data_IF_064587287218
#
_entry.id   IF_064587287218
#
_cell.length_a   1.000
_cell.length_b   1.000
_cell.length_c   1.000
_cell.angle_alpha   90.00
_cell.angle_beta   90.00
_cell.angle_gamma   90.00
#
_symmetry.space_group_name_H-M   'P 1'
#
loop_
_entity.id
_entity.type
_entity.pdbx_description
1 polymer ?
#
# COMPACT_ATOMS: atom_id res chain seq x y z
N UNK A 1 23.39 -12.42 18.49
CA UNK A 1 24.52 -12.36 17.16
C UNK A 1 24.84 -11.35 16.18
N UNK A 2 23.60 -11.14 15.51
CA UNK A 2 23.66 -9.93 14.58
C UNK A 2 24.02 -8.55 15.37
N UNK A 3 23.74 -7.62 16.46
CA UNK A 3 24.51 -6.54 17.29
C UNK A 3 26.07 -6.56 17.34
N UNK A 4 26.55 -7.80 17.64
CA UNK A 4 28.32 -8.22 17.81
C UNK A 4 28.81 -7.95 16.34
N UNK A 5 28.09 -8.42 15.46
CA UNK A 5 28.82 -8.75 14.33
C UNK A 5 28.53 -7.17 13.55
N UNK A 6 27.73 -6.15 13.77
CA UNK A 6 27.74 -5.05 13.31
C UNK A 6 28.24 -4.48 14.17
N UNK A 7 28.25 -4.22 15.56
CA UNK A 7 29.11 -3.55 15.52
C UNK A 7 30.44 -3.80 15.64
N UNK A 8 31.51 -4.79 15.53
CA UNK A 8 32.68 -4.84 14.99
C UNK A 8 33.25 -4.36 13.70
N UNK A 9 32.43 -4.24 12.68
CA UNK A 9 32.39 -3.53 11.62
C UNK A 9 32.67 -2.11 11.63
N UNK A 10 32.18 -1.72 12.56
CA UNK A 10 31.60 0.16 12.65
C UNK A 10 33.07 -0.14 13.62
N UNK A 11 33.65 -0.79 14.29
CA UNK A 11 34.45 -0.13 14.97
C UNK A 11 35.86 -0.20 14.15
N UNK A 12 35.88 -1.19 13.13
CA UNK A 12 36.66 -1.15 12.04
C UNK A 12 37.13 -0.10 11.32
N UNK A 13 35.69 0.16 11.12
CA UNK A 13 35.82 1.45 10.36
C UNK A 13 36.23 2.42 11.09
N UNK A 14 36.49 2.60 12.49
CA UNK A 14 37.10 3.80 12.70
C UNK A 14 38.07 3.01 13.59
N UNK A 15 38.87 2.18 12.86
CA UNK A 15 40.20 1.66 13.18
C UNK A 15 40.69 1.54 14.36
N UNK A 16 39.50 1.00 15.54
CA UNK A 16 39.54 1.34 16.92
C UNK A 16 39.82 -0.74 16.98
N UNK A 17 39.40 -1.84 16.13
CA UNK A 17 39.98 -3.17 16.20
C UNK A 17 40.78 -2.88 14.94
N UNK A 18 41.83 -4.02 15.31
CA UNK A 18 42.90 -4.79 14.08
C UNK A 18 43.03 -6.31 14.04
N UNK A 19 42.43 -6.52 12.77
CA UNK A 19 42.72 -8.02 12.13
C UNK A 19 43.52 -8.73 12.47
N UNK A 20 45.29 -8.12 12.43
CA UNK A 20 46.25 -8.37 12.08
C UNK A 20 46.47 -9.08 13.38
N UNK A 21 46.03 -8.12 14.77
CA UNK A 21 46.31 -8.16 16.05
C UNK A 21 45.47 -9.48 16.62
N UNK A 22 44.00 -9.62 16.58
CA UNK A 22 43.39 -9.68 17.36
C UNK A 22 42.52 -11.08 16.12
N UNK A 23 42.97 -12.21 16.36
CA UNK A 23 42.41 -13.98 16.03
C UNK A 23 40.35 -13.21 15.97
N UNK A 24 40.27 -12.68 17.00
CA UNK A 24 38.38 -12.68 16.97
C UNK A 24 37.95 -12.09 16.62
N UNK A 25 38.51 -10.76 16.32
CA UNK A 25 37.98 -9.79 15.15
C UNK A 25 38.73 -10.42 13.58
N UNK A 26 39.47 -10.99 12.67
CA UNK A 26 39.49 -11.41 12.23
C UNK A 26 38.65 -12.51 11.63
N UNK A 27 37.72 -13.63 12.41
CA UNK A 27 37.02 -14.22 12.22
C UNK A 27 35.72 -13.87 12.34
N UNK A 28 35.38 -12.24 13.09
CA UNK A 28 34.17 -11.81 12.93
C UNK A 28 33.98 -11.23 11.61
N UNK A 29 34.93 -10.52 11.45
CA UNK A 29 35.12 -9.79 9.82
C UNK A 29 35.34 -10.64 8.75
N UNK A 30 35.42 -11.92 8.85
CA UNK A 30 35.18 -12.82 7.24
C UNK A 30 33.86 -12.65 6.96
N UNK A 31 33.02 -12.49 7.71
CA UNK A 31 31.42 -12.80 7.32
C UNK A 31 31.23 -11.88 6.35
N UNK A 32 31.81 -10.29 6.49
CA UNK A 32 31.66 -9.72 6.04
C UNK A 32 32.55 -9.19 4.90
N UNK A 33 33.47 -10.10 5.18
CA UNK A 33 34.69 -9.81 3.73
C UNK A 33 33.77 -9.77 2.43
N UNK A 34 32.75 -10.18 2.10
CA UNK A 34 32.16 -10.06 0.81
C UNK A 34 31.67 -8.45 0.23
N UNK A 35 31.52 -7.95 1.47
CA UNK A 35 31.01 -6.93 1.09
C UNK A 35 32.31 -5.66 0.82
N UNK A 36 33.55 -5.95 1.19
CA UNK A 36 34.58 -5.13 1.12
C UNK A 36 35.49 -5.65 0.63
N UNK A 37 36.29 -5.27 -0.79
CA UNK A 37 37.15 -6.03 -1.05
C UNK A 37 38.89 -5.34 -0.24
N UNK A 38 38.68 -4.81 -0.29
CA UNK A 38 39.59 -4.65 0.58
C UNK A 38 39.84 -5.26 1.84
N UNK A 39 39.07 -5.71 2.77
CA UNK A 39 38.75 -6.03 3.57
C UNK A 39 39.06 -7.72 3.31
N UNK A 40 38.36 -7.97 2.40
CA UNK A 40 39.03 -9.35 1.37
C UNK A 40 40.42 -9.88 1.58
N UNK A 41 41.28 -8.56 0.61
CA UNK A 41 42.40 -8.90 0.40
C UNK A 41 43.52 -8.74 1.42
N UNK A 42 42.88 -7.98 2.92
CA UNK A 42 43.80 -8.36 3.86
C UNK A 42 43.14 -9.17 4.62
N UNK A 43 42.63 -10.23 4.30
CA UNK A 43 42.06 -11.20 5.30
C UNK A 43 42.63 -12.22 4.64
N UNK A 44 42.66 -12.11 3.21
CA UNK A 44 43.50 -13.40 2.46
C UNK A 44 44.89 -13.72 2.77
N UNK A 45 45.47 -12.13 2.66
CA UNK A 45 47.31 -11.99 3.15
C UNK A 45 46.88 -12.44 4.44
N UNK A 46 46.51 -12.61 5.85
CA UNK A 46 46.81 -12.85 6.48
C UNK A 46 46.31 -14.07 6.82
N UNK A 47 45.52 -14.30 6.06
CA UNK A 47 45.35 -16.69 6.11
C UNK A 47 46.49 -17.59 5.51
N UNK A 48 47.11 -16.26 4.23
CA UNK A 48 47.92 -17.23 3.39
C UNK A 48 49.46 -16.80 4.34
N UNK A 49 49.96 -15.82 5.14
CA UNK A 49 51.14 -15.37 5.54
C UNK A 49 51.12 -15.53 7.30
N UNK A 50 49.86 -15.95 7.98
CA UNK A 50 49.99 -16.00 9.47
C UNK A 50 48.97 -16.86 10.02
N UNK A 51 47.92 -17.45 9.12
CA UNK A 51 46.87 -18.09 9.55
C UNK A 51 46.88 -19.28 9.11
N UNK A 52 47.03 -20.27 9.05
CA UNK A 52 46.58 -21.68 8.27
C UNK A 52 45.54 -22.49 8.30
N UNK A 53 44.96 -21.98 9.83
CA UNK A 53 43.33 -22.15 10.34
C UNK A 53 42.52 -21.30 9.23
N UNK A 54 42.38 -19.89 9.45
CA UNK A 54 42.09 -19.12 8.58
C UNK A 54 41.91 -19.57 7.00
N UNK A 55 43.10 -20.55 6.79
CA UNK A 55 42.98 -20.00 5.00
C UNK A 55 42.53 -21.51 4.60
N UNK A 56 42.47 -22.42 5.69
CA UNK A 56 41.65 -23.32 5.78
C UNK A 56 40.51 -23.48 5.51
N UNK A 57 39.99 -22.53 6.05
CA UNK A 57 38.15 -21.89 6.43
C UNK A 57 37.87 -21.23 5.20
N UNK A 58 38.83 -20.57 4.59
CA UNK A 58 38.67 -19.98 3.29
C UNK A 58 38.57 -20.79 2.37
N UNK A 59 39.23 -21.66 2.28
CA UNK A 59 39.64 -22.37 0.99
C UNK A 59 38.16 -23.26 1.08
N UNK A 60 38.06 -23.53 2.21
CA UNK A 60 36.09 -24.95 2.40
C UNK A 60 35.67 -24.25 1.85
N UNK A 61 35.19 -22.53 2.65
CA UNK A 61 34.37 -21.77 1.85
C UNK A 61 34.28 -21.84 0.86
N UNK A 62 34.73 -21.77 0.05
CA UNK A 62 34.86 -20.96 -1.12
C UNK A 62 34.51 -22.41 -2.08
N UNK A 63 34.86 -23.50 -1.64
CA UNK A 63 34.73 -25.22 -2.30
C UNK A 63 33.30 -25.18 -2.07
N UNK A 64 32.79 -24.83 -0.87
CA UNK A 64 30.92 -24.92 -0.61
C UNK A 64 30.30 -24.01 -1.15
N UNK A 65 30.93 -22.72 -1.49
CA UNK A 65 30.10 -21.98 -2.14
C UNK A 65 30.04 -21.97 -3.68
N UNK A 66 31.59 -22.66 -4.57
CA UNK A 66 31.49 -23.28 -5.38
C UNK A 66 30.49 -24.86 -6.03
N UNK A 67 29.88 -25.84 -4.66
CA UNK A 67 29.41 -26.92 -4.83
C UNK A 67 27.80 -26.14 -5.64
N UNK A 68 27.71 -26.89 -6.73
CA UNK A 68 26.57 -26.55 -7.62
C UNK A 68 25.05 -26.99 -6.57
N UNK A 69 25.06 -28.43 -5.97
CA UNK A 69 24.10 -29.26 -5.48
C UNK A 69 24.12 -27.83 -3.89
N UNK A 70 24.91 -27.32 -3.32
CA UNK A 70 24.56 -26.58 -2.75
C UNK A 70 24.07 -25.54 -2.86
N UNK A 71 24.44 -24.56 -3.62
CA UNK A 71 23.80 -23.68 -4.34
C UNK A 71 22.01 -23.56 -4.61
N UNK A 72 21.84 -24.48 -5.54
CA UNK A 72 20.77 -24.91 -5.96
C UNK A 72 19.62 -25.74 -5.04
N UNK A 73 20.44 -25.97 -3.57
CA UNK A 73 19.41 -25.83 -2.31
C UNK A 73 19.24 -25.01 -1.94
N UNK A 74 20.39 -23.81 -1.58
CA UNK A 74 19.99 -22.66 -1.13
C UNK A 74 19.18 -21.67 -2.29
N UNK A 75 18.91 -21.68 -3.59
CA UNK A 75 18.12 -21.00 -4.17
C UNK A 75 16.67 -21.66 -4.44
N UNK A 76 16.41 -22.97 -4.16
CA UNK A 76 15.60 -24.00 -4.11
C UNK A 76 14.63 -23.11 -2.91
N UNK A 77 15.50 -22.72 -1.84
CA UNK A 77 14.78 -22.31 -0.80
C UNK A 77 14.58 -20.71 -0.52
N UNK A 78 15.20 -20.10 -1.15
CA UNK A 78 15.45 -18.98 -1.51
C UNK A 78 13.56 -18.52 -2.02
N UNK A 79 13.93 -19.16 -3.32
CA UNK A 79 12.39 -19.49 -4.47
C UNK A 79 11.28 -19.50 -3.61
N UNK A 80 11.03 -20.58 -3.33
CA UNK A 80 9.83 -20.91 -2.26
C UNK A 80 9.28 -19.14 -1.48
N UNK A 81 10.53 -19.06 -0.88
CA UNK A 81 10.01 -17.48 0.17
C UNK A 81 9.46 -16.71 -0.52
N UNK A 82 10.08 -15.96 -1.68
CA UNK A 82 9.65 -15.45 -2.86
C UNK A 82 8.35 -15.36 -3.31
N UNK A 83 8.28 -16.71 -3.75
CA UNK A 83 7.24 -17.28 -4.37
C UNK A 83 5.81 -17.19 -3.72
N UNK A 84 5.89 -17.32 -1.89
CA UNK A 84 5.00 -17.20 -0.76
C UNK A 84 4.82 -15.53 -1.04
N UNK A 85 5.81 -14.65 -0.94
CA UNK A 85 5.97 -13.47 -0.61
C UNK A 85 5.20 -12.95 -2.06
N UNK A 86 5.40 -13.19 -2.93
CA UNK A 86 4.74 -12.88 -4.45
C UNK A 86 3.43 -13.05 -4.00
N UNK A 87 2.56 -14.30 -3.75
CA UNK A 87 1.34 -14.83 -3.51
C UNK A 87 0.94 -13.57 -2.84
N UNK A 88 1.53 -13.27 -1.52
CA UNK A 88 0.97 -12.52 -0.42
C UNK A 88 0.32 -10.72 -1.16
N UNK A 89 1.62 -10.49 -1.59
CA UNK A 89 1.58 -9.47 -2.16
C UNK A 89 0.26 -9.18 -3.60
N UNK A 90 0.13 -10.02 -4.28
CA UNK A 90 -0.71 -10.31 -5.59
C UNK A 90 -1.76 -10.54 -4.91
N UNK A 91 -2.23 -11.12 -3.55
CA UNK A 91 -3.32 -11.53 -3.00
C UNK A 91 -3.81 -10.08 -2.12
N UNK A 92 -3.37 -9.38 -1.80
CA UNK A 92 -3.63 -7.84 -1.62
C UNK A 92 -3.63 -6.99 -2.30
N UNK A 93 -3.05 -6.75 -3.75
CA UNK A 93 -3.29 -6.00 -4.71
C UNK A 93 -4.62 -6.34 -5.21
N UNK A 94 -4.96 -8.06 -5.44
CA UNK A 94 -6.10 -8.25 -6.34
C UNK A 94 -7.24 -7.68 -5.20
N UNK A 95 -7.00 -8.01 -3.94
CA UNK A 95 -7.85 -7.83 -2.90
C UNK A 95 -8.54 -5.92 -2.96
N UNK A 96 -7.37 -5.32 -3.22
CA UNK A 96 -7.25 -3.44 -2.84
C UNK A 96 -8.49 -3.32 -3.77
N UNK A 97 -7.71 -3.72 -5.74
CA UNK A 97 -8.15 -3.07 -6.48
C UNK A 97 -10.26 -4.02 -6.73
N UNK A 98 -10.60 -5.48 -6.08
CA UNK A 98 -11.88 -5.32 -6.12
C UNK A 98 -12.49 -4.78 -4.65
N UNK A 99 -11.78 -4.48 -3.95
CA UNK A 99 -12.85 -3.67 -2.99
C UNK A 99 -12.81 -1.84 -3.10
N UNK A 100 -12.05 -1.16 -4.37
CA UNK A 100 -12.19 -0.07 -4.83
C UNK A 100 -13.46 -0.41 -5.76
N UNK A 101 -13.40 -1.09 -6.56
CA UNK A 101 -14.15 -1.55 -7.98
C UNK A 101 -15.29 -1.63 -7.26
N UNK A 102 -15.56 -2.29 -6.85
CA UNK A 102 -17.26 -2.64 -5.70
C UNK A 102 -17.31 -1.24 -4.95
N UNK A 103 -16.34 -0.44 -3.91
CA UNK A 103 -16.48 0.51 -3.53
C UNK A 103 -17.12 1.70 -4.45
N UNK A 104 -16.57 2.47 -5.36
CA UNK A 104 -16.96 2.75 -6.46
C UNK A 104 -18.18 2.33 -7.00
N UNK A 105 -18.75 1.61 -7.56
CA UNK A 105 -19.82 1.06 -8.48
C UNK A 105 -20.81 1.03 -7.16
N UNK A 106 -20.78 1.01 -6.12
CA UNK A 106 -22.01 0.83 -4.92
C UNK A 106 -22.08 1.96 -5.06
N UNK A 107 -21.32 3.51 -4.48
CA UNK A 107 -20.72 4.41 -4.38
C UNK A 107 -22.03 5.21 -5.31
N UNK A 108 -21.61 5.22 -6.52
CA UNK A 108 -22.39 5.43 -7.87
C UNK A 108 -23.61 5.09 -7.89
N UNK A 109 -23.97 4.12 -8.16
CA UNK A 109 -25.46 3.01 -8.28
C UNK A 109 -25.93 3.75 -6.73
N UNK A 110 -25.88 4.32 -5.50
CA UNK A 110 -26.37 4.79 -4.78
C UNK A 110 -26.66 6.53 -4.93
N UNK A 111 -25.84 6.86 -5.67
CA UNK A 111 -25.53 8.64 -5.60
C UNK A 111 -26.51 8.53 -6.66
N UNK A 112 -26.63 7.98 -7.67
CA UNK A 112 -27.48 8.30 -8.87
C UNK A 112 -29.21 7.79 -8.10
N UNK A 113 -29.09 7.05 -7.81
CA UNK A 113 -30.36 6.43 -7.51
C UNK A 113 -31.22 7.86 -6.19
N UNK A 114 -30.09 8.33 -5.55
CA UNK A 114 -30.84 9.54 -4.58
C UNK A 114 -30.82 10.79 -5.37
N UNK A 115 -29.75 11.13 -6.35
CA UNK A 115 -29.77 12.12 -7.47
C UNK A 115 -31.61 12.51 -8.10
N UNK A 116 -31.58 11.35 -8.89
CA UNK A 116 -32.76 11.03 -9.33
C UNK A 116 -34.69 10.86 -8.58
N UNK A 117 -34.25 10.11 -7.30
CA UNK A 117 -35.44 10.28 -6.69
C UNK A 117 -35.74 11.72 -5.84
N UNK A 118 -34.46 12.76 -5.89
CA UNK A 118 -34.50 13.60 -5.25
C UNK A 118 -35.00 14.74 -6.13
N UNK A 119 -34.62 14.68 -7.67
CA UNK A 119 -34.72 15.43 -8.52
C UNK A 119 -35.69 15.47 -9.33
N UNK A 120 -36.43 14.51 -9.18
CA UNK A 120 -38.33 13.78 -9.33
C UNK A 120 -39.13 14.31 -8.58
N UNK A 121 -38.65 14.63 -7.21
CA UNK A 121 -39.58 15.11 -6.11
C UNK A 121 -39.45 16.92 -6.37
N UNK A 122 -37.97 17.04 -6.07
CA UNK A 122 -38.17 18.54 -6.46
C UNK A 122 -38.68 18.99 -7.61
N UNK A 123 -38.97 18.32 -9.13
CA UNK A 123 -39.32 18.53 -10.79
C UNK A 123 -41.28 18.45 -10.44
N UNK A 124 -41.46 17.19 -9.61
CA UNK A 124 -43.04 17.19 -9.24
C UNK A 124 -43.43 18.69 -8.59
N UNK A 125 -42.95 19.15 -7.57
CA UNK A 125 -43.13 20.20 -6.61
C UNK A 125 -42.77 21.91 -7.36
N UNK A 126 -42.15 21.85 -8.14
CA UNK A 126 -41.71 22.80 -8.85
C UNK A 126 -42.81 23.00 -9.91
N UNK A 127 -43.32 22.21 -10.63
CA UNK A 127 -44.44 21.55 -11.84
C UNK A 127 -45.63 22.22 -11.22
N UNK A 128 -46.23 21.76 -10.32
CA UNK A 128 -46.82 21.59 -8.92
C UNK A 128 -47.03 23.19 -8.58
N UNK A 129 -46.27 24.09 -8.56
CA UNK A 129 -46.16 25.65 -8.37
C UNK A 129 -46.40 26.14 -9.69
N UNK A 130 -45.71 25.96 -10.24
CA UNK A 130 -45.68 26.69 -11.62
C UNK A 130 -46.91 26.71 -12.36
N UNK A 131 -47.57 25.63 -12.08
CA UNK A 131 -49.22 25.16 -12.60
C UNK A 131 -50.21 26.04 -11.83
N UNK A 132 -50.05 26.07 -10.78
CA UNK A 132 -51.11 27.25 -9.90
C UNK A 132 -50.46 28.38 -9.71
N UNK A 133 -49.53 28.81 -10.88
CA UNK A 133 -49.25 30.27 -10.76
C UNK A 133 -49.57 30.69 -12.28
N UNK A 134 -49.86 29.69 -13.06
CA UNK A 134 -49.95 29.75 -14.48
C UNK A 134 -51.96 30.01 -14.45
N UNK A 135 -52.38 28.91 -13.94
CA UNK A 135 -53.70 29.22 -13.17
C UNK A 135 -54.15 30.35 -12.69
N UNK A 136 -53.79 30.67 -11.84
CA UNK A 136 -54.06 32.24 -10.91
C UNK A 136 -53.80 33.82 -12.18
N UNK A 137 -52.32 33.66 -13.13
CA UNK A 137 -52.87 34.36 -14.24
C UNK A 137 -53.27 34.29 -15.25
N UNK A 138 -54.05 33.26 -15.19
CA UNK A 138 -54.96 33.32 -16.40
C UNK A 138 -56.57 33.35 -15.45
N UNK A 139 -56.52 34.05 -14.81
CA UNK A 139 -57.68 34.75 -13.86
C UNK A 139 -59.00 33.69 -13.46
N UNK A 140 -58.39 32.56 -13.35
CA UNK A 140 -58.97 31.56 -12.37
C UNK A 140 -59.23 31.81 -11.08
N UNK A 141 -60.56 31.45 -10.22
CA UNK A 141 -59.97 31.51 -9.16
C UNK A 141 -60.10 30.99 -8.05
N UNK A 142 -59.52 31.47 -6.84
CA UNK A 142 -58.40 30.41 -5.98
C UNK A 142 -59.18 29.37 -5.29
N UNK A 143 -60.27 29.34 -4.99
CA UNK A 143 -61.11 27.93 -5.14
C UNK A 143 -61.73 26.80 -5.71
N UNK A 144 -61.37 27.41 -7.26
CA UNK A 144 -61.31 26.41 -8.54
C UNK A 144 -60.33 26.02 -8.61
N UNK A 145 -58.92 27.11 -8.26
CA UNK A 145 -57.51 25.80 -8.32
C UNK A 145 -57.11 25.05 -6.82
N UNK A 146 -57.85 25.52 -5.87
CA UNK A 146 -57.84 24.65 -4.45
C UNK A 146 -58.29 23.39 -5.25
N UNK A 147 -59.55 23.06 -5.53
CA UNK A 147 -60.57 21.48 -5.94
C UNK A 147 -59.65 21.28 -6.70
N UNK A 148 -58.76 21.85 -8.18
CA UNK A 148 -58.28 21.00 -9.02
C UNK A 148 -57.13 20.53 -8.74
N UNK A 149 -56.36 21.26 -7.73
CA UNK A 149 -54.59 20.82 -7.38
C UNK A 149 -55.00 20.07 -6.27
N UNK A 150 -55.90 19.89 -5.56
CA UNK A 150 -56.13 19.06 -4.06
C UNK A 150 -55.32 20.04 -2.77
N UNK A 151 -55.17 21.11 -2.88
CA UNK A 151 -54.64 21.96 -2.49
C UNK A 151 -55.55 22.78 -1.60
N UNK A 152 -55.40 23.36 0.20
CA UNK A 152 -55.82 24.19 0.87
C UNK A 152 -55.65 25.72 0.49
N UNK A 153 -56.58 26.39 0.61
CA UNK A 153 -56.62 27.85 0.10
C UNK A 153 -55.30 28.55 0.68
N UNK A 154 -55.04 28.03 2.12
CA UNK A 154 -53.79 28.59 2.60
C UNK A 154 -52.50 28.37 2.00
N UNK A 155 -52.42 26.85 1.31
CA UNK A 155 -51.57 26.53 0.36
C UNK A 155 -51.27 27.16 -0.45
N UNK A 156 -52.20 27.38 -1.10
CA UNK A 156 -52.14 28.33 -2.66
C UNK A 156 -51.53 29.56 -2.30
N UNK A 157 -52.10 30.40 -1.23
CA UNK A 157 -51.79 31.51 -0.52
C UNK A 157 -50.36 31.71 -0.49
N UNK A 158 -49.87 30.98 0.15
CA UNK A 158 -48.61 30.79 0.55
C UNK A 158 -47.73 30.46 -0.20
N UNK A 159 -48.04 29.71 -1.28
CA UNK A 159 -46.90 29.60 -2.75
C UNK A 159 -47.22 31.05 -3.74
N UNK A 160 -48.36 31.67 -3.35
CA UNK A 160 -48.22 32.84 -4.21
C UNK A 160 -47.87 34.44 -3.70
N UNK A 161 -47.71 33.86 -2.55
CA UNK A 161 -46.84 35.00 -1.44
C UNK A 161 -47.83 36.17 -0.34
N UNK A 162 -49.25 35.55 -0.53
CA UNK A 162 -49.76 36.34 -0.02
C UNK A 162 -49.11 35.68 1.42
N UNK A 163 -49.34 37.05 2.48
CA UNK A 163 -49.34 36.61 4.03
C UNK A 163 -50.90 36.70 5.02
#
# INVERSE_FOLDING_TARGET
MACLHTLVIIRYNEEKVNPWKDPFVRWLLLLSANEDEHLTKTLEDIAMNRDPILQKAINKWERMSQDSSFRQAYDAREKVLMDEAAKFAHAETEGMKRGMEKGMEKGLAKGLEQGIEKGRKEGVQQGKIQMIKSMYDLGIPLETIAKASKLSLHEIEHILGYK
#
